data_IF_713229863442
#
_entry.id   IF_713229863442
#
_cell.length_a   1.000
_cell.length_b   1.000
_cell.length_c   1.000
_cell.angle_alpha   90.00
_cell.angle_beta   90.00
_cell.angle_gamma   90.00
#
_symmetry.space_group_name_H-M   'P 1'
#
loop_
_entity.id
_entity.type
_entity.pdbx_description
1 polymer ?
#
# COMPACT_ATOMS: atom_id res chain seq x y z
N UNK A 1 -4.89 -12.71 -9.68
CA UNK A 1 -4.41 -12.34 -8.54
C UNK A 1 -4.93 -11.89 -8.01
N UNK A 2 -6.09 -11.77 -6.56
CA UNK A 2 -7.34 -11.16 -6.16
C UNK A 2 -6.60 -9.90 -5.50
N UNK A 3 -4.80 -9.54 -4.84
CA UNK A 3 -4.75 -8.77 -4.41
C UNK A 3 -4.38 -7.86 -5.47
N UNK A 4 -3.92 -7.93 -6.27
CA UNK A 4 -4.11 -7.27 -8.07
C UNK A 4 -5.32 -6.00 -8.14
N UNK A 5 -6.35 -7.64 -8.43
CA UNK A 5 -7.58 -6.87 -8.55
C UNK A 5 -8.32 -5.96 -7.62
N UNK A 6 -7.80 -5.98 -6.57
CA UNK A 6 -8.30 -5.20 -5.12
C UNK A 6 -7.29 -3.87 -4.60
N UNK A 7 -6.14 -4.04 -6.08
CA UNK A 7 -5.62 -2.40 -6.10
C UNK A 7 -6.81 -1.59 -7.25
N UNK A 8 -6.85 -1.94 -8.05
CA UNK A 8 -7.48 -1.17 -9.05
C UNK A 8 -8.95 -0.83 -8.11
N UNK A 9 -10.06 -1.61 -7.19
CA UNK A 9 -11.02 -1.09 -7.02
C UNK A 9 -11.04 0.39 -6.73
N UNK A 10 -12.95 0.42 -7.20
CA UNK A 10 -13.00 1.98 -7.34
C UNK A 10 -13.23 2.29 -5.89
N UNK A 11 -13.06 1.30 -4.73
CA UNK A 11 -13.79 2.03 -3.61
C UNK A 11 -12.40 1.76 -2.68
N UNK A 12 -12.22 3.54 -2.46
CA UNK A 12 -10.70 3.88 -1.67
C UNK A 12 -10.55 2.99 -0.73
N UNK A 13 -11.70 2.26 0.45
CA UNK A 13 -12.25 1.56 1.19
C UNK A 13 -11.25 0.35 1.07
N UNK A 14 -11.72 -0.12 0.18
CA UNK A 14 -11.04 -1.85 -0.10
C UNK A 14 -9.52 -1.33 -0.62
N UNK A 15 -9.26 -0.22 -1.26
CA UNK A 15 -7.55 -0.03 -1.38
C UNK A 15 -6.52 0.37 0.08
N UNK A 16 -7.42 0.63 0.68
CA UNK A 16 -7.19 0.81 2.04
C UNK A 16 -6.41 -0.42 2.88
N UNK A 17 -8.05 -1.20 2.70
CA UNK A 17 -7.68 -2.48 3.39
C UNK A 17 -6.46 -3.47 3.22
N UNK A 18 -6.32 -3.29 1.14
CA UNK A 18 -5.50 -4.02 1.02
C UNK A 18 -3.77 -3.68 1.16
N UNK A 19 -4.17 -2.23 1.61
CA UNK A 19 -2.66 -1.20 1.82
C UNK A 19 -2.38 -2.03 3.16
N UNK A 20 -2.78 -2.34 4.06
CA UNK A 20 -2.71 -3.08 4.93
C UNK A 20 -2.01 -4.43 5.09
N UNK A 21 -2.14 -4.97 4.18
CA UNK A 21 -2.10 -6.50 4.12
C UNK A 21 -1.19 -6.73 3.50
N UNK A 22 -1.05 -5.72 2.20
CA UNK A 22 0.03 -6.11 1.10
C UNK A 22 1.23 -6.50 1.26
N UNK A 23 2.40 -7.33 0.44
CA UNK A 23 4.00 -7.13 0.93
C UNK A 23 4.10 -5.33 0.50
N UNK A 24 5.54 -5.07 0.74
CA UNK A 24 6.12 -3.53 0.32
C UNK A 24 5.98 -3.72 -1.26
N UNK A 25 6.46 -4.91 -1.95
CA UNK A 25 6.47 -4.28 -3.45
C UNK A 25 5.51 -4.00 -3.96
N UNK A 26 4.10 -5.16 -3.39
CA UNK A 26 2.91 -4.57 -3.81
C UNK A 26 2.31 -3.36 -3.50
N UNK A 27 2.88 -2.58 -2.46
CA UNK A 27 2.40 -1.38 -1.40
C UNK A 27 3.16 -0.35 -2.80
N UNK A 28 4.11 -0.19 -3.45
CA UNK A 28 4.47 0.75 -4.60
C UNK A 28 3.35 1.00 -5.28
N UNK A 29 2.02 0.16 -5.92
CA UNK A 29 1.50 0.64 -6.56
C UNK A 29 0.58 1.56 -5.73
N UNK A 30 0.30 1.52 -4.79
CA UNK A 30 -0.67 2.48 -3.63
C UNK A 30 0.10 3.92 -3.61
N UNK A 31 1.30 3.82 -4.06
CA UNK A 31 2.10 5.09 -3.53
C UNK A 31 1.41 6.22 -4.35
N UNK A 32 0.91 6.27 -5.28
CA UNK A 32 0.29 7.12 -6.07
C UNK A 32 -1.02 6.84 -6.00
N UNK A 33 -1.63 6.22 -5.26
CA UNK A 33 -3.16 6.22 -5.18
C UNK A 33 -4.16 7.83 -5.29
N UNK A 34 -5.19 7.85 -5.80
CA UNK A 34 -5.95 9.20 -5.67
C UNK A 34 -6.57 9.63 -4.63
N UNK A 35 -6.41 8.57 -3.55
CA UNK A 35 -7.26 8.80 -2.06
C UNK A 35 -5.96 9.40 -1.10
N UNK A 36 -5.82 10.52 -0.12
CA UNK A 36 -4.90 10.71 0.26
C UNK A 36 -4.51 9.68 1.34
N UNK A 37 -5.88 8.63 2.12
CA UNK A 37 -5.32 8.21 2.92
C UNK A 37 -4.95 6.75 2.51
N UNK A 38 -5.61 6.34 1.42
CA UNK A 38 -4.75 4.96 0.99
C UNK A 38 -2.90 5.53 0.77
N UNK A 39 -2.49 6.31 -0.24
CA UNK A 39 -1.13 7.01 -0.07
C UNK A 39 -0.25 7.45 0.96
N UNK A 40 -1.33 7.97 2.51
CA UNK A 40 -0.44 8.11 3.54
C UNK A 40 0.21 6.34 4.15
N UNK A 41 -1.19 5.74 4.23
CA UNK A 41 -1.04 4.20 4.96
C UNK A 41 0.63 3.47 3.99
N UNK A 42 -0.15 3.51 2.68
CA UNK A 42 0.73 2.84 1.60
C UNK A 42 2.82 3.19 1.84
N UNK A 43 2.47 4.55 1.89
CA UNK A 43 3.94 5.31 2.37
C UNK A 43 4.28 4.59 3.37
N UNK A 44 3.59 5.05 4.87
CA UNK A 44 4.05 4.64 6.26
C UNK A 44 4.78 3.48 6.19
N UNK A 45 3.87 2.54 5.57
CA UNK A 45 3.87 1.31 5.49
C UNK A 45 5.52 0.76 5.14
N UNK A 46 5.67 1.42 3.72
CA UNK A 46 6.58 1.19 2.94
C UNK A 46 7.95 1.67 3.51
N UNK A 47 7.63 2.45 3.75
CA UNK A 47 8.81 3.51 4.55
C UNK A 47 9.56 2.94 6.22
N UNK A 48 8.34 2.55 6.66
CA UNK A 48 8.72 1.34 7.99
C UNK A 48 9.73 0.08 7.63
N UNK A 49 9.21 -0.62 6.16
CA UNK A 49 9.78 -1.47 5.99
C UNK A 49 11.08 -1.23 5.60
N UNK A 50 11.72 0.07 4.33
CA UNK A 50 12.71 0.25 4.14
C UNK A 50 13.60 0.43 5.18
N UNK A 51 13.17 0.84 6.51
CA UNK A 51 13.61 1.67 7.62
C UNK A 51 14.29 0.31 8.40
N UNK A 52 13.33 -0.78 8.21
CA UNK A 52 13.64 -1.70 8.79
C UNK A 52 15.18 -2.55 8.13
N UNK A 53 15.04 -2.60 7.05
CA UNK A 53 16.11 -3.36 6.10
C UNK A 53 17.35 -2.22 6.24
N UNK A 54 17.21 -1.13 6.28
CA UNK A 54 18.29 -0.11 6.22
C UNK A 54 18.90 -0.38 7.81
N UNK A 55 18.22 -0.94 8.76
CA UNK A 55 18.59 -1.08 9.95
C UNK A 55 19.93 -1.58 10.45
N UNK A 56 20.11 -3.03 9.30
CA UNK A 56 21.44 -3.59 10.05
C UNK A 56 22.40 -2.64 9.30
#
# INVERSE_FOLDING_TARGET
DEAIVMLNDEDWMVRYTVAQKVDPLTLKALLNDPEPDVRELASARFHSYQGNKHHD
#
